data_IF_288468487926
#
_entry.id   IF_288468487926
#
_cell.length_a   1.000
_cell.length_b   1.000
_cell.length_c   1.000
_cell.angle_alpha   90.00
_cell.angle_beta   90.00
_cell.angle_gamma   90.00
#
_symmetry.space_group_name_H-M   'P 1'
#
loop_
_entity.id
_entity.type
_entity.pdbx_description
1 polymer ?
#
# COMPACT_ATOMS: atom_id res chain seq x y z
N UNK A 1 17.93 -25.77 1.82
CA UNK A 1 17.67 -24.81 2.74
C UNK A 1 18.63 -24.81 3.77
N UNK A 2 19.55 -23.85 4.24
CA UNK A 2 19.85 -23.57 5.72
C UNK A 2 19.14 -22.16 5.91
N UNK A 3 17.94 -22.01 6.92
CA UNK A 3 17.67 -20.83 7.07
C UNK A 3 18.51 -19.58 7.74
N UNK A 4 20.26 -20.54 8.27
CA UNK A 4 21.21 -19.85 9.23
C UNK A 4 21.73 -18.97 9.04
N UNK A 5 21.36 -17.93 7.45
CA UNK A 5 22.02 -16.61 7.61
C UNK A 5 20.79 -15.41 6.72
N UNK A 6 19.40 -16.15 7.31
CA UNK A 6 18.36 -15.31 6.96
C UNK A 6 18.54 -13.81 7.79
N UNK A 7 18.13 -12.88 7.58
CA UNK A 7 17.82 -11.70 7.62
C UNK A 7 16.23 -12.06 8.15
N UNK A 8 15.77 -12.71 9.70
CA UNK A 8 14.41 -12.99 9.89
C UNK A 8 13.86 -11.32 10.60
N UNK A 9 14.70 -9.68 10.84
CA UNK A 9 13.94 -8.27 10.74
C UNK A 9 13.43 -7.98 8.92
N UNK A 10 13.79 -8.33 8.29
CA UNK A 10 13.52 -8.14 6.14
C UNK A 10 11.97 -8.24 6.97
N UNK A 11 11.71 -6.78 6.09
CA UNK A 11 9.96 -7.06 5.38
C UNK A 11 9.55 -8.05 4.66
N UNK A 12 10.02 -8.65 3.90
CA UNK A 12 10.05 -9.83 2.43
C UNK A 12 11.43 -10.31 1.98
N UNK A 13 11.28 -11.95 2.35
CA UNK A 13 11.78 -12.65 1.89
C UNK A 13 11.81 -13.28 0.36
N UNK A 14 12.63 -13.21 -0.29
CA UNK A 14 12.15 -13.29 -1.83
C UNK A 14 13.44 -15.23 -1.75
N UNK A 15 12.70 -16.07 -2.06
CA UNK A 15 13.80 -17.41 -2.57
C UNK A 15 13.10 -17.57 -4.12
N UNK A 16 14.76 -17.50 -5.04
CA UNK A 16 14.98 -17.80 -6.10
C UNK A 16 15.03 -19.32 -6.01
N UNK A 17 14.26 -19.92 -6.88
CA UNK A 17 14.04 -21.26 -6.90
C UNK A 17 14.33 -22.19 -8.59
N UNK A 18 15.08 -23.12 -8.85
CA UNK A 18 14.54 -23.89 -10.15
C UNK A 18 14.76 -25.70 -9.57
N UNK A 19 13.61 -25.62 -10.50
CA UNK A 19 13.31 -27.39 -9.66
C UNK A 19 13.87 -28.10 -10.41
N UNK A 20 14.81 -28.08 -11.52
CA UNK A 20 15.45 -28.66 -12.28
C UNK A 20 16.65 -29.24 -11.63
N UNK A 21 17.42 -28.13 -11.07
CA UNK A 21 17.65 -28.77 -9.55
C UNK A 21 18.10 -30.02 -8.67
N UNK A 22 16.81 -30.10 -8.32
CA UNK A 22 16.28 -30.90 -7.38
C UNK A 22 15.62 -32.30 -8.10
N UNK A 23 16.48 -32.75 -8.84
CA UNK A 23 15.88 -34.01 -9.94
C UNK A 23 15.48 -35.54 -9.30
N UNK A 24 16.34 -35.64 -7.96
CA UNK A 24 16.30 -37.06 -6.79
C UNK A 24 15.02 -36.97 -6.16
N UNK A 25 14.44 -35.97 -5.61
CA UNK A 25 13.60 -35.92 -4.70
C UNK A 25 12.55 -35.33 -4.84
N UNK A 26 11.48 -35.13 -4.05
CA UNK A 26 9.87 -34.99 -4.40
C UNK A 26 10.18 -33.01 -3.89
N UNK A 27 10.40 -32.27 -5.02
CA UNK A 27 10.74 -31.15 -4.69
C UNK A 27 9.56 -30.35 -4.09
N UNK A 28 8.23 -30.47 -4.29
CA UNK A 28 7.24 -29.76 -3.98
C UNK A 28 6.68 -30.09 -2.30
N UNK A 29 7.10 -31.16 -1.77
CA UNK A 29 6.80 -32.52 -0.69
C UNK A 29 8.16 -31.64 -0.01
N UNK A 30 9.21 -31.82 -0.49
CA UNK A 30 10.54 -30.69 -0.05
C UNK A 30 10.29 -29.40 0.68
N UNK A 31 10.19 -28.70 -0.51
CA UNK A 31 9.83 -27.38 -0.09
C UNK A 31 8.55 -27.11 0.60
N UNK A 32 7.48 -27.55 0.62
CA UNK A 32 6.76 -27.24 1.58
C UNK A 32 6.95 -27.23 2.80
N UNK A 33 7.81 -28.57 3.52
CA UNK A 33 8.28 -28.78 4.29
C UNK A 33 8.69 -27.65 5.20
N UNK A 34 10.08 -27.36 4.33
CA UNK A 34 10.82 -26.30 4.29
C UNK A 34 9.84 -24.68 4.58
N UNK A 35 9.22 -24.36 3.60
CA UNK A 35 8.45 -23.09 3.95
C UNK A 35 7.33 -23.13 5.01
N UNK A 36 6.97 -24.05 5.65
CA UNK A 36 6.44 -24.74 6.78
C UNK A 36 6.75 -24.24 8.29
N UNK A 37 8.35 -24.66 7.98
CA UNK A 37 9.45 -24.68 8.95
C UNK A 37 10.09 -22.97 9.03
N UNK A 38 9.90 -22.64 8.10
CA UNK A 38 10.13 -20.99 7.83
C UNK A 38 9.04 -20.12 8.70
N UNK A 39 7.97 -20.40 7.93
CA UNK A 39 6.74 -19.58 8.16
C UNK A 39 6.47 -19.76 10.00
N UNK A 40 6.87 -20.77 11.40
CA UNK A 40 6.87 -20.72 12.17
C UNK A 40 7.80 -19.32 13.04
N UNK A 41 9.05 -19.29 12.08
CA UNK A 41 10.24 -18.02 12.38
C UNK A 41 9.70 -16.35 11.81
N UNK A 42 9.61 -16.53 11.00
CA UNK A 42 9.28 -15.33 10.09
C UNK A 42 7.55 -15.32 9.85
N UNK A 43 7.31 -14.68 10.15
CA UNK A 43 5.44 -14.24 9.94
C UNK A 43 5.17 -12.90 8.68
N UNK A 44 6.21 -12.50 7.91
CA UNK A 44 6.23 -11.50 7.35
C UNK A 44 6.26 -12.25 5.77
N UNK A 45 5.66 -11.45 4.80
CA UNK A 45 5.22 -12.41 3.07
C UNK A 45 6.45 -13.02 2.88
N UNK A 46 6.68 -14.21 2.23
CA UNK A 46 7.68 -14.98 1.71
C UNK A 46 7.20 -15.14 -0.59
N UNK A 47 7.91 -14.11 -1.29
CA UNK A 47 7.73 -14.89 -2.61
C UNK A 47 9.10 -15.27 -3.34
N UNK A 48 8.19 -16.75 -3.58
CA UNK A 48 9.14 -17.65 -4.29
C UNK A 48 9.01 -17.50 -5.75
N UNK A 49 10.09 -17.03 -6.34
CA UNK A 49 10.56 -16.94 -7.42
C UNK A 49 10.70 -18.44 -7.96
N UNK A 50 9.83 -19.12 -8.95
CA UNK A 50 10.65 -19.79 -9.97
C UNK A 50 10.46 -20.00 -11.25
N UNK A 51 11.64 -20.75 -11.30
CA UNK A 51 12.24 -20.63 -12.48
C UNK A 51 11.23 -21.88 -13.43
N UNK A 52 11.39 -23.01 -12.93
CA UNK A 52 10.64 -23.95 -14.00
C UNK A 52 9.97 -24.86 -12.22
N UNK A 53 8.85 -25.67 -13.11
CA UNK A 53 8.24 -26.59 -12.43
C UNK A 53 6.83 -26.10 -12.18
N UNK A 54 6.41 -26.74 -11.23
CA UNK A 54 5.21 -26.46 -10.58
C UNK A 54 5.35 -26.33 -8.80
N UNK A 55 4.60 -25.48 -8.48
CA UNK A 55 4.36 -25.50 -6.87
C UNK A 55 2.95 -24.60 -6.20
N UNK A 56 2.38 -26.00 -5.74
CA UNK A 56 1.24 -25.30 -5.02
C UNK A 56 1.55 -25.31 -3.50
N UNK A 57 1.42 -24.47 -2.93
CA UNK A 57 1.14 -23.58 -1.51
C UNK A 57 -0.02 -23.25 -1.17
N UNK A 58 -0.21 -24.02 0.47
CA UNK A 58 -1.74 -23.78 0.55
C UNK A 58 -1.61 -22.64 1.90
N UNK A 59 -0.46 -21.59 1.90
CA UNK A 59 -0.09 -20.69 2.56
C UNK A 59 -0.30 -19.28 1.98
N UNK A 60 -1.19 -18.24 2.76
CA UNK A 60 -1.64 -17.68 1.71
C UNK A 60 -0.32 -16.33 2.03
N UNK A 61 0.28 -16.57 2.87
CA UNK A 61 1.02 -15.17 2.95
C UNK A 61 2.63 -15.73 2.20
N UNK A 62 2.78 -17.15 1.53
CA UNK A 62 3.37 -17.35 0.32
C UNK A 62 3.07 -17.28 -1.00
N UNK A 63 3.82 -16.21 -1.60
CA UNK A 63 3.56 -15.85 -3.10
C UNK A 63 4.33 -17.26 -3.91
N UNK A 64 3.80 -17.95 -4.77
CA UNK A 64 4.83 -18.45 -5.87
C UNK A 64 4.26 -17.15 -7.09
N UNK A 65 5.45 -17.18 -7.46
CA UNK A 65 5.57 -16.26 -9.13
C UNK A 65 6.75 -17.02 -9.85
N UNK A 66 5.88 -17.80 -10.35
CA UNK A 66 6.64 -18.91 -11.43
C UNK A 66 6.59 -18.17 -12.84
N UNK A 67 7.85 -18.20 -13.16
CA UNK A 67 8.32 -17.23 -14.30
C UNK A 67 7.74 -18.21 -16.18
N UNK A 68 7.01 -19.25 -15.56
CA UNK A 68 7.08 -19.91 -17.24
C UNK A 68 5.94 -18.66 -17.89
N UNK A 69 5.11 -17.35 -16.89
CA UNK A 69 3.90 -16.85 -18.09
C UNK A 69 5.12 -16.08 -19.02
N UNK A 70 6.22 -16.27 -19.02
CA UNK A 70 7.51 -15.24 -19.85
C UNK A 70 7.89 -16.51 -21.11
N UNK A 71 7.64 -17.93 -20.75
CA UNK A 71 8.22 -18.51 -21.92
C UNK A 71 7.62 -18.74 -23.15
N UNK A 72 6.04 -18.22 -23.29
CA UNK A 72 5.79 -18.06 -24.60
C UNK A 72 6.20 -16.50 -25.68
N UNK A 73 6.52 -15.25 -24.64
CA UNK A 73 6.97 -14.16 -24.99
C UNK A 73 8.45 -14.56 -25.63
N UNK A 74 9.23 -15.23 -24.76
CA UNK A 74 10.83 -15.26 -24.97
C UNK A 74 11.00 -15.84 -25.94
N UNK A 75 10.63 -17.87 -25.70
CA UNK A 75 10.59 -18.40 -26.74
C UNK A 75 12.46 -19.04 -26.47
N UNK A 76 12.97 -19.13 -27.91
CA UNK A 76 14.42 -19.31 -27.30
C UNK A 76 15.30 -18.43 -26.10
N UNK A 77 14.77 -17.13 -25.97
CA UNK A 77 15.10 -16.04 -25.70
C UNK A 77 15.22 -16.19 -23.95
N UNK A 78 14.26 -17.62 -23.36
CA UNK A 78 14.23 -17.61 -22.02
C UNK A 78 15.31 -18.27 -20.99
N UNK A 79 16.54 -18.94 -21.96
CA UNK A 79 17.15 -19.53 -21.25
C UNK A 79 18.48 -19.09 -22.12
N UNK A 80 20.00 -18.69 -21.35
CA UNK A 80 21.30 -18.97 -21.91
C UNK A 80 22.45 -19.51 -20.96
N UNK A 81 22.32 -21.28 -21.14
CA UNK A 81 23.02 -21.74 -20.63
C UNK A 81 24.38 -21.16 -20.50
N UNK A 82 25.11 -20.30 -21.46
CA UNK A 82 26.64 -19.70 -21.32
C UNK A 82 26.54 -19.20 -19.82
N UNK A 83 25.41 -17.99 -19.88
CA UNK A 83 25.27 -17.35 -18.21
C UNK A 83 25.45 -18.45 -16.93
N UNK A 84 25.55 -19.54 -16.81
CA UNK A 84 25.11 -20.38 -15.41
C UNK A 84 26.69 -20.53 -14.59
N UNK A 85 27.41 -20.62 -15.33
CA UNK A 85 29.14 -20.65 -15.16
C UNK A 85 29.30 -19.50 -14.33
N UNK A 86 28.98 -18.27 -14.47
CA UNK A 86 29.06 -16.82 -14.51
C UNK A 86 28.13 -15.96 -13.03
N UNK A 87 26.38 -16.32 -13.49
CA UNK A 87 25.84 -15.94 -12.57
C UNK A 87 25.06 -16.90 -12.07
N UNK A 88 25.40 -18.25 -11.93
CA UNK A 88 24.54 -19.29 -11.30
C UNK A 88 23.26 -19.50 -11.64
N UNK A 89 22.39 -18.78 -12.82
CA UNK A 89 21.07 -19.49 -12.89
C UNK A 89 21.55 -19.56 -14.25
N UNK A 90 20.53 -19.94 -15.01
CA UNK A 90 20.26 -20.29 -17.07
C UNK A 90 19.48 -19.44 -17.49
N UNK A 91 18.94 -18.34 -16.56
CA UNK A 91 17.99 -16.76 -17.06
C UNK A 91 18.74 -16.01 -17.85
N UNK A 92 18.02 -15.67 -19.38
CA UNK A 92 18.48 -14.72 -19.73
C UNK A 92 18.37 -13.50 -19.55
N UNK A 93 19.65 -12.52 -19.97
CA UNK A 93 19.51 -11.12 -20.23
C UNK A 93 18.09 -10.74 -20.36
N UNK A 94 17.17 -11.23 -21.28
CA UNK A 94 15.79 -10.98 -21.49
C UNK A 94 14.87 -11.30 -20.60
N UNK A 95 14.79 -12.61 -20.10
CA UNK A 95 14.07 -13.38 -18.94
C UNK A 95 14.74 -11.82 -17.36
N UNK A 96 15.69 -11.81 -17.05
CA UNK A 96 16.23 -10.52 -16.48
C UNK A 96 15.25 -9.75 -16.25
N UNK A 97 15.48 -8.75 -17.37
CA UNK A 97 15.07 -8.23 -17.65
C UNK A 97 13.39 -7.76 -17.20
N UNK A 98 12.72 -8.43 -17.48
CA UNK A 98 11.16 -8.89 -17.65
C UNK A 98 10.92 -9.10 -15.95
N UNK A 99 11.68 -9.97 -15.59
CA UNK A 99 11.12 -10.36 -13.72
C UNK A 99 11.40 -9.33 -13.19
N UNK A 100 13.09 -8.92 -13.10
CA UNK A 100 13.17 -7.73 -12.39
C UNK A 100 12.12 -6.32 -12.06
N UNK A 101 11.69 -6.24 -14.03
CA UNK A 101 11.04 -5.14 -13.97
C UNK A 101 9.64 -5.54 -13.42
N UNK A 102 9.00 -6.52 -13.40
CA UNK A 102 8.08 -7.08 -12.91
C UNK A 102 7.57 -7.09 -11.48
N UNK A 103 8.99 -7.49 -10.87
CA UNK A 103 8.83 -7.94 -9.48
C UNK A 103 9.14 -6.45 -9.29
N UNK A 104 9.69 -5.45 -9.28
CA UNK A 104 10.22 -3.88 -9.12
C UNK A 104 8.68 -3.05 -9.01
N UNK A 105 7.99 -3.11 -9.99
CA UNK A 105 7.16 -2.40 -9.97
C UNK A 105 5.46 -3.10 -9.79
N UNK A 106 5.55 -4.32 -9.50
CA UNK A 106 4.03 -4.86 -9.13
C UNK A 106 4.17 -5.75 -8.17
N UNK A 107 5.12 -7.00 -8.01
CA UNK A 107 5.02 -8.15 -6.75
C UNK A 107 5.41 -7.13 -5.46
N UNK A 108 6.47 -6.91 -5.43
CA UNK A 108 7.54 -6.12 -4.44
C UNK A 108 7.04 -4.78 -3.71
N UNK A 109 6.44 -4.20 -4.57
CA UNK A 109 5.79 -2.73 -3.87
C UNK A 109 3.92 -3.42 -3.43
N UNK A 110 3.71 -4.52 -3.80
CA UNK A 110 2.55 -5.24 -3.48
C UNK A 110 2.53 -5.67 -1.74
N UNK A 111 3.65 -6.08 -1.80
CA UNK A 111 4.03 -7.00 -0.66
C UNK A 111 4.80 -5.56 0.70
N UNK A 112 4.89 -4.98 0.32
CA UNK A 112 5.51 -4.61 1.61
C UNK A 112 5.08 -2.67 1.46
N UNK A 113 4.38 -2.62 1.01
CA UNK A 113 3.53 -1.07 1.05
C UNK A 113 2.18 -1.52 2.08
N UNK A 114 1.73 -0.79 3.02
CA UNK A 114 0.67 -0.80 3.76
C UNK A 114 -0.41 -0.84 2.54
N UNK A 115 -1.32 -1.72 3.03
CA UNK A 115 -2.73 -1.80 2.26
C UNK A 115 -3.46 -1.00 3.15
N UNK A 116 -3.50 0.38 2.35
CA UNK A 116 -4.45 1.85 3.23
C UNK A 116 -5.90 1.20 2.47
N UNK A 117 -6.76 1.77 3.29
CA UNK A 117 -8.07 1.20 2.69
C UNK A 117 -9.10 2.68 3.12
N UNK A 118 -8.85 3.11 3.89
CA UNK A 118 -9.25 5.02 4.22
C UNK A 118 -8.05 5.65 4.30
N UNK A 119 -8.75 7.05 3.99
CA UNK A 119 -8.08 8.24 3.78
C UNK A 119 -8.53 9.69 4.97
N UNK A 120 -7.70 9.44 5.61
CA UNK A 120 -8.89 10.71 6.39
C UNK A 120 -8.07 12.31 5.84
N UNK A 121 -9.06 13.07 5.66
CA UNK A 121 -8.37 14.82 4.92
C UNK A 121 -8.68 15.59 6.03
N UNK A 122 -7.77 16.49 6.35
CA UNK A 122 -8.12 18.00 7.03
C UNK A 122 -8.59 18.84 6.34
N UNK A 123 -9.75 19.76 6.74
CA UNK A 123 -10.16 20.97 5.71
C UNK A 123 -9.46 22.18 5.20
N UNK A 124 -9.26 22.82 6.20
CA UNK A 124 -8.55 24.19 6.01
C UNK A 124 -7.29 24.07 5.58
N UNK A 125 -6.82 24.93 4.53
CA UNK A 125 -5.32 25.01 3.85
C UNK A 125 -5.37 23.58 3.27
N UNK A 126 -6.41 22.38 3.16
CA UNK A 126 -5.61 20.98 2.88
C UNK A 126 -6.56 20.95 1.60
N UNK A 127 -8.06 21.41 1.87
CA UNK A 127 -9.50 21.03 0.52
C UNK A 127 -9.16 22.57 0.05
N UNK A 128 -9.19 23.41 0.12
CA UNK A 128 -9.37 24.78 0.52
C UNK A 128 -8.49 25.94 0.99
N UNK A 129 -7.79 26.69 0.05
CA UNK A 129 -7.08 27.64 0.85
C UNK A 129 -7.80 28.39 1.89
N UNK A 130 -7.61 28.64 3.31
CA UNK A 130 -8.29 29.73 4.06
C UNK A 130 -8.51 28.78 5.31
N UNK A 131 -9.21 29.44 6.37
CA UNK A 131 -9.67 28.84 7.09
C UNK A 131 -11.39 29.16 7.64
N UNK A 132 -12.15 28.46 7.23
CA UNK A 132 -13.53 28.19 7.06
C UNK A 132 -14.09 29.29 8.43
N UNK A 133 -13.46 29.17 9.50
CA UNK A 133 -14.01 29.28 11.10
C UNK A 133 -13.58 31.09 11.34
N UNK A 134 -12.78 31.46 10.39
CA UNK A 134 -12.29 33.04 10.22
C UNK A 134 -12.56 33.25 8.91
N UNK A 135 -12.41 32.54 7.85
CA UNK A 135 -12.74 33.60 6.78
C UNK A 135 -14.14 33.54 6.20
N UNK A 136 -14.93 32.29 6.74
CA UNK A 136 -16.24 32.18 6.28
C UNK A 136 -16.36 31.76 4.72
N UNK A 137 -17.49 30.83 4.47
CA UNK A 137 -17.65 30.23 3.25
C UNK A 137 -17.33 30.80 2.14
N UNK A 138 -17.73 31.96 1.84
CA UNK A 138 -17.66 32.88 0.95
C UNK A 138 -16.27 33.07 0.07
N UNK A 139 -15.41 33.11 1.72
CA UNK A 139 -13.70 34.00 1.33
C UNK A 139 -13.02 32.64 1.21
N UNK A 140 -13.22 31.39 1.71
CA UNK A 140 -11.86 30.61 0.95
C UNK A 140 -12.43 29.89 -0.02
N UNK A 141 -10.80 29.80 -0.77
CA UNK A 141 -10.79 29.79 -2.49
C UNK A 141 -10.20 28.06 -2.80
N UNK A 142 -10.93 27.64 -3.65
CA UNK A 142 -10.43 26.18 -4.37
C UNK A 142 -9.41 26.76 -5.37
N UNK A 143 -8.44 26.56 -4.87
CA UNK A 143 -7.00 27.09 -5.68
C UNK A 143 -7.07 25.67 -6.72
N UNK A 144 -6.37 25.75 -7.83
CA UNK A 144 -5.87 24.55 -8.66
C UNK A 144 -5.72 23.40 -8.18
N UNK A 145 -4.41 23.47 -7.16
CA UNK A 145 -4.06 22.44 -6.56
C UNK A 145 -4.80 21.93 -5.46
N UNK A 146 -5.61 22.41 -4.86
CA UNK A 146 -7.09 21.82 -3.96
C UNK A 146 -8.24 21.06 -5.17
N UNK A 147 -8.33 21.91 -5.98
CA UNK A 147 -9.20 21.16 -7.07
C UNK A 147 -8.44 19.20 -7.65
N UNK A 148 -7.00 19.31 -7.74
CA UNK A 148 -6.42 18.34 -8.54
C UNK A 148 -6.40 17.38 -7.09
N UNK A 149 -6.26 18.22 -5.79
CA UNK A 149 -6.44 17.23 -4.62
C UNK A 149 -7.85 16.73 -4.43
N UNK A 150 -8.69 16.92 -4.69
CA UNK A 150 -10.16 16.50 -4.41
C UNK A 150 -10.57 15.79 -5.46
N UNK A 151 -10.62 15.82 -7.21
CA UNK A 151 -10.77 15.10 -8.14
C UNK A 151 -9.63 14.09 -7.84
N UNK A 152 -8.63 14.18 -7.20
CA UNK A 152 -7.98 12.52 -7.18
C UNK A 152 -8.56 11.62 -6.00
N UNK A 153 -9.10 12.48 -4.82
CA UNK A 153 -10.06 11.63 -3.61
C UNK A 153 -10.91 11.31 -4.12
N UNK A 154 -12.03 11.46 -5.05
CA UNK A 154 -12.78 11.20 -5.44
C UNK A 154 -12.93 9.88 -6.34
N UNK A 155 -12.01 10.38 -7.24
CA UNK A 155 -11.54 8.95 -8.21
C UNK A 155 -11.09 7.65 -7.02
N UNK A 156 -10.30 8.11 -6.25
CA UNK A 156 -10.13 7.04 -4.84
C UNK A 156 -11.26 6.63 -4.14
N UNK A 157 -12.10 7.57 -3.95
CA UNK A 157 -13.20 6.61 -3.00
C UNK A 157 -14.67 5.63 -4.05
N UNK A 158 -14.27 6.47 -5.55
CA UNK A 158 -14.95 5.54 -6.32
C UNK A 158 -13.91 4.21 -6.76
N UNK A 159 -12.77 4.13 -6.57
CA UNK A 159 -12.21 3.30 -6.17
C UNK A 159 -12.13 2.10 -5.26
N UNK A 160 -13.34 2.50 -4.34
CA UNK A 160 -13.29 1.52 -2.91
C UNK A 160 -12.44 2.19 -1.66
N UNK A 161 -11.85 3.54 -1.74
CA UNK A 161 -11.41 3.98 -0.51
C UNK A 161 -12.19 4.27 0.41
N UNK A 162 -12.22 4.34 1.95
CA UNK A 162 -12.96 4.66 3.09
C UNK A 162 -12.56 6.60 2.22
N UNK A 163 -13.68 7.46 2.28
CA UNK A 163 -13.14 8.54 2.26
C UNK A 163 -13.80 9.30 3.37
N UNK A 164 -12.73 10.05 4.22
CA UNK A 164 -12.83 10.58 5.92
C UNK A 164 -12.61 11.97 5.92
N UNK A 165 -13.14 12.86 6.80
CA UNK A 165 -12.75 14.07 7.27
C UNK A 165 -12.54 14.05 9.52
N UNK A 166 -11.44 14.79 8.85
CA UNK A 166 -11.06 14.60 10.72
C UNK A 166 -10.35 16.53 10.98
N UNK A 167 -11.38 17.82 11.18
CA UNK A 167 -11.44 18.77 11.37
C UNK A 167 -11.19 19.31 12.50
N UNK A 168 -10.49 20.29 12.66
CA UNK A 168 -11.25 21.44 13.92
C UNK A 168 -12.09 22.32 13.84
N UNK A 169 -12.99 22.07 12.96
CA UNK A 169 -14.26 23.40 12.72
C UNK A 169 -15.42 22.84 13.00
N UNK A 170 -16.29 23.83 13.54
CA UNK A 170 -17.94 23.29 13.78
C UNK A 170 -18.61 22.66 12.86
N UNK A 171 -19.31 21.37 12.98
CA UNK A 171 -19.23 20.58 12.52
C UNK A 171 -20.69 21.07 11.62
N UNK A 172 -21.66 22.11 12.01
CA UNK A 172 -22.78 22.76 11.56
C UNK A 172 -22.24 23.50 10.40
N UNK A 173 -20.71 24.36 10.36
CA UNK A 173 -20.27 25.49 9.37
C UNK A 173 -20.02 24.35 8.10
N UNK A 174 -19.13 23.05 8.57
CA UNK A 174 -18.65 22.23 7.13
C UNK A 174 -20.07 21.71 6.65
N UNK A 175 -21.26 21.35 6.96
CA UNK A 175 -22.38 20.87 6.37
C UNK A 175 -22.59 21.84 5.39
N UNK A 176 -22.81 23.46 5.89
CA UNK A 176 -23.14 24.07 5.20
C UNK A 176 -21.96 24.70 4.50
N UNK A 177 -20.71 24.62 4.61
CA UNK A 177 -20.22 24.81 3.30
C UNK A 177 -19.67 24.07 2.25
N UNK A 178 -20.12 22.59 2.15
CA UNK A 178 -20.59 21.98 1.52
C UNK A 178 -21.67 22.33 0.94
N UNK A 179 -22.50 22.66 1.26
CA UNK A 179 -23.93 22.70 0.48
C UNK A 179 -23.88 23.88 -0.57
N UNK A 180 -22.95 24.89 0.00
CA UNK A 180 -23.25 26.11 -0.35
C UNK A 180 -21.73 25.99 -1.83
N UNK A 181 -21.29 25.33 -1.63
CA UNK A 181 -19.52 25.23 -2.29
C UNK A 181 -20.07 24.00 -3.36
N UNK A 182 -21.45 24.69 -4.27
CA UNK A 182 -21.29 23.43 -5.15
C UNK A 182 -20.24 23.58 -6.66
N UNK A 183 -18.87 24.09 -6.47
CA UNK A 183 -17.38 24.23 -7.33
C UNK A 183 -16.78 23.17 -6.60
N UNK A 184 -16.98 22.63 -5.66
CA UNK A 184 -16.05 21.83 -5.00
C UNK A 184 -16.15 20.44 -5.71
N UNK A 185 -15.35 19.64 -6.29
CA UNK A 185 -15.68 18.50 -6.95
C UNK A 185 -16.05 17.32 -5.89
N UNK A 186 -15.12 17.35 -4.64
CA UNK A 186 -16.15 16.53 -3.44
C UNK A 186 -17.44 17.66 -2.86
N UNK A 187 -18.25 16.13 -2.52
CA UNK A 187 -19.60 16.90 -1.98
C UNK A 187 -19.55 15.61 -0.62
N UNK A 188 -20.69 16.27 -0.15
CA UNK A 188 -20.68 15.47 1.23
C UNK A 188 -21.37 13.97 0.85
N UNK A 189 -21.62 13.35 0.60
CA UNK A 189 -21.87 11.78 -0.11
C UNK A 189 -20.83 11.09 -0.45
N UNK A 190 -19.78 12.35 -0.35
CA UNK A 190 -18.06 11.31 -0.95
C UNK A 190 -18.11 10.86 0.67
N UNK A 191 -18.05 11.59 1.53
CA UNK A 191 -17.33 11.38 2.69
C UNK A 191 -18.22 9.92 3.40
N UNK A 192 -17.67 9.01 4.08
CA UNK A 192 -18.10 7.99 4.60
C UNK A 192 -18.08 8.31 5.72
N UNK A 193 -17.31 8.97 6.81
CA UNK A 193 -17.50 9.18 8.29
C UNK A 193 -16.75 10.74 7.94
N UNK A 194 -17.30 11.96 9.33
CA UNK A 194 -16.93 13.21 9.09
C UNK A 194 -16.80 13.49 10.63
N UNK A 195 -15.80 13.68 10.90
CA UNK A 195 -15.12 14.06 12.55
C UNK A 195 -14.78 15.44 12.46
N UNK A 196 -15.19 16.33 13.24
CA UNK A 196 -15.17 17.98 13.35
C UNK A 196 -15.36 17.54 15.02
N UNK A 197 -14.18 17.89 15.43
CA UNK A 197 -13.90 18.43 16.85
C UNK A 197 -12.83 18.98 17.32
N UNK A 198 -12.56 20.28 18.20
CA UNK A 198 -11.49 20.78 18.67
C UNK A 198 -10.39 19.94 19.51
N UNK A 199 -10.88 18.67 20.19
CA UNK A 199 -10.14 17.89 20.55
C UNK A 199 -8.62 17.60 19.15
N UNK A 200 -7.86 16.62 19.97
CA UNK A 200 -6.68 16.35 19.08
C UNK A 200 -7.30 15.35 17.90
N UNK A 201 -6.31 15.60 16.84
CA UNK A 201 -7.31 14.47 15.46
C UNK A 201 -6.64 13.32 15.79
N UNK A 202 -5.74 13.10 16.90
CA UNK A 202 -5.68 11.69 17.02
C UNK A 202 -6.64 10.95 17.68
N UNK A 203 -7.78 11.86 18.28
CA UNK A 203 -8.87 10.95 18.85
C UNK A 203 -9.96 10.95 17.87
N UNK A 204 -10.24 12.04 16.49
CA UNK A 204 -11.30 11.45 15.42
C UNK A 204 -10.34 10.39 14.46
N UNK A 205 -9.45 9.93 14.56
CA UNK A 205 -8.85 8.91 13.73
C UNK A 205 -9.21 7.90 14.48
N UNK A 206 -8.93 8.03 15.90
CA UNK A 206 -9.42 6.75 16.31
C UNK A 206 -10.74 6.47 16.66
N UNK A 207 -11.47 7.93 16.58
CA UNK A 207 -13.02 6.98 16.28
C UNK A 207 -13.40 6.72 14.61
N UNK A 208 -12.84 7.08 13.76
CA UNK A 208 -12.93 6.48 12.22
C UNK A 208 -12.37 5.09 12.33
N UNK A 209 -11.21 5.35 12.80
CA UNK A 209 -11.10 3.64 12.66
C UNK A 209 -11.74 2.52 13.62
N UNK A 210 -12.31 2.90 14.42
CA UNK A 210 -13.63 2.24 15.23
C UNK A 210 -14.43 2.37 14.32
N UNK A 211 -15.43 2.89 13.85
CA UNK A 211 -16.45 3.13 13.09
C UNK A 211 -16.20 2.49 11.47
N UNK A 212 -15.38 2.37 11.22
CA UNK A 212 -14.85 1.33 9.87
C UNK A 212 -14.36 0.19 9.74
N UNK A 213 -14.10 -0.28 11.31
CA UNK A 213 -13.73 -1.45 11.32
C UNK A 213 -12.29 -1.67 11.33
N UNK A 214 -11.19 -0.95 11.06
CA UNK A 214 -10.35 -1.11 10.18
C UNK A 214 -8.83 -0.61 11.35
N UNK A 215 -7.50 -1.63 11.01
CA UNK A 215 -6.10 -1.25 11.34
C UNK A 215 -5.81 0.04 11.67
N UNK A 216 -5.26 1.20 12.32
CA UNK A 216 -5.01 2.51 11.93
C UNK A 216 -3.92 2.01 11.00
N UNK A 217 -3.03 1.64 10.78
CA UNK A 217 -2.33 0.93 9.63
C UNK A 217 -2.43 0.85 8.30
N UNK A 218 -4.10 0.95 7.93
CA UNK A 218 -4.54 0.97 6.79
C UNK A 218 -5.16 2.46 6.72
N UNK A 219 -4.64 3.53 7.36
CA UNK A 219 -5.30 5.13 6.81
C UNK A 219 -4.02 5.57 6.89
N UNK A 220 -4.71 6.84 5.49
CA UNK A 220 -3.09 7.71 5.59
C UNK A 220 -4.14 8.86 5.95
N UNK A 221 -3.46 9.82 6.58
CA UNK A 221 -4.11 11.06 7.03
C UNK A 221 -3.24 12.03 6.02
N UNK A 222 -3.70 12.91 5.73
CA UNK A 222 -3.30 14.01 4.75
C UNK A 222 -4.16 15.56 5.59
N UNK A 223 -2.86 16.45 5.59
CA UNK A 223 -3.21 17.15 6.71
C UNK A 223 -1.63 18.63 6.22
N UNK A 224 -2.35 19.94 5.77
CA UNK A 224 -1.71 20.93 5.75
C UNK A 224 -0.36 20.74 7.04
N UNK A 225 -0.57 20.87 8.17
CA UNK A 225 -0.02 20.81 9.01
C UNK A 225 1.21 20.12 9.39
N UNK A 226 2.18 20.12 9.37
CA UNK A 226 3.29 19.12 10.06
C UNK A 226 3.23 18.93 11.51
N UNK A 227 2.35 20.06 12.36
CA UNK A 227 2.69 19.81 13.87
C UNK A 227 1.41 18.85 13.72
N UNK A 228 0.45 18.73 13.15
CA UNK A 228 -1.11 17.90 13.61
C UNK A 228 -0.65 16.83 13.38
N UNK A 229 0.26 16.40 11.93
CA UNK A 229 0.81 15.00 11.30
C UNK A 229 2.01 14.49 12.40
N UNK A 230 2.72 15.38 12.83
CA UNK A 230 3.75 14.75 13.64
C UNK A 230 2.72 13.98 15.18
N UNK A 231 2.07 14.80 15.67
CA UNK A 231 0.92 14.81 16.92
C UNK A 231 -0.15 13.68 17.29
N UNK A 232 -0.75 13.31 15.38
CA UNK A 232 -0.89 11.94 15.43
C UNK A 232 -0.12 10.60 15.29
N UNK A 233 0.92 11.13 14.78
CA UNK A 233 2.00 10.08 14.90
C UNK A 233 2.78 9.49 15.92
N UNK A 234 2.53 10.30 16.81
CA UNK A 234 3.17 9.92 18.26
C UNK A 234 2.13 9.28 18.84
N UNK A 235 0.81 9.50 18.96
CA UNK A 235 -0.17 8.58 19.31
C UNK A 235 -0.61 7.20 18.43
N UNK A 236 -0.29 7.10 17.30
CA UNK A 236 -0.65 6.05 16.65
C UNK A 236 0.84 5.84 15.81
N UNK A 237 1.85 5.60 16.39
CA UNK A 237 2.72 5.02 15.35
C UNK A 237 3.17 4.36 13.90
N UNK A 238 2.07 3.71 13.68
CA UNK A 238 1.54 3.05 12.44
C UNK A 238 0.80 3.82 11.85
N UNK A 239 0.45 4.48 11.74
CA UNK A 239 -0.47 5.74 10.94
C UNK A 239 0.28 6.44 9.57
N UNK A 240 -0.12 6.64 8.17
CA UNK A 240 0.56 6.88 7.16
C UNK A 240 0.08 8.38 7.02
N UNK A 241 1.22 9.51 7.65
CA UNK A 241 1.03 11.13 7.15
C UNK A 241 1.41 11.38 6.05
N UNK A 242 0.90 12.07 5.54
CA UNK A 242 1.07 12.53 4.16
C UNK A 242 0.71 14.31 4.07
N UNK A 243 1.73 15.34 4.14
CA UNK A 243 1.72 16.78 4.36
C UNK A 243 1.28 17.08 2.88
N UNK A 244 0.01 18.32 2.77
CA UNK A 244 -0.68 18.80 1.91
C UNK A 244 0.48 19.83 1.70
N UNK A 245 0.63 20.18 0.82
CA UNK A 245 1.64 21.75 0.18
C UNK A 245 1.44 22.00 -1.28
#
# INVERSE_FOLDING_TARGET
LSFFNMDMSADLLILWLDANRYKNINFTAFLNGRLKALKEQYHKPVLVVLLDGELEIQDNQIIVYSLEKFRNDLGSRFYDYRLEKFSGTVMSSALSLQVSRDLGLNYIPALIRPCLKAIVVDLDNTLYSGVLGEDGIQNITLTEGHRLLQEKLKVLAEQGFFLCIASKNEKSDVLEMFRERVDFPLQLDDFTKICCSWNPKSESISQISQYLNIGIDSILFIDDNPGELYSVANIHTNIHGLLAS
#
